data_IF_338876561054
#
_entry.id   IF_338876561054
#
_cell.length_a   1.000
_cell.length_b   1.000
_cell.length_c   1.000
_cell.angle_alpha   90.00
_cell.angle_beta   90.00
_cell.angle_gamma   90.00
#
_symmetry.space_group_name_H-M   'P 1'
#
loop_
_entity.id
_entity.type
_entity.pdbx_description
1 polymer ?
#
# COMPACT_ATOMS: atom_id res chain seq x y z
N UNK A 1 -1.03 -0.67 -11.06
CA UNK A 1 0.29 0.91 -11.63
C UNK A 1 -0.12 1.82 -11.87
N UNK A 2 -0.67 2.19 -10.52
CA UNK A 2 -1.66 4.06 -10.95
C UNK A 2 -0.37 4.72 -10.02
N UNK A 3 0.88 4.47 -9.87
CA UNK A 3 2.13 5.21 -9.15
C UNK A 3 2.50 6.91 -9.88
N UNK A 4 2.10 6.99 -11.32
CA UNK A 4 2.35 8.34 -11.67
C UNK A 4 1.09 8.99 -11.48
N UNK A 5 0.03 9.16 -11.05
CA UNK A 5 -0.80 9.89 -10.67
C UNK A 5 -0.64 10.51 -8.83
N UNK A 6 0.25 10.17 -8.13
CA UNK A 6 0.67 10.63 -7.12
C UNK A 6 1.39 11.82 -7.45
N UNK A 7 1.37 13.03 -6.12
CA UNK A 7 2.13 13.90 -6.21
C UNK A 7 3.47 13.55 -5.55
N UNK A 8 4.17 14.58 -5.71
CA UNK A 8 5.98 14.64 -6.11
C UNK A 8 6.40 14.02 -4.51
N UNK A 9 6.21 14.51 -3.55
CA UNK A 9 5.85 14.19 -2.13
C UNK A 9 5.04 13.11 -1.77
N UNK A 10 3.92 12.27 -2.51
CA UNK A 10 3.66 11.00 -2.16
C UNK A 10 4.34 10.07 -2.61
N UNK A 11 4.96 10.13 -4.13
CA UNK A 11 5.78 9.62 -4.96
C UNK A 11 7.06 9.06 -4.02
N UNK A 12 7.57 10.00 -3.08
CA UNK A 12 8.83 9.81 -2.43
C UNK A 12 8.10 8.78 -0.92
N UNK A 13 7.08 9.43 -0.51
CA UNK A 13 6.68 8.75 0.41
C UNK A 13 5.94 7.18 0.50
N UNK A 14 5.77 6.72 -0.84
CA UNK A 14 5.33 5.13 -1.67
C UNK A 14 6.49 4.81 -1.62
N UNK A 15 7.45 5.59 -2.37
CA UNK A 15 9.05 4.73 -2.40
C UNK A 15 9.12 4.20 -0.53
N UNK A 16 9.16 5.13 0.28
CA UNK A 16 9.77 4.95 1.76
C UNK A 16 9.15 3.52 1.88
N UNK A 17 7.37 3.62 1.96
CA UNK A 17 6.82 2.38 2.39
C UNK A 17 7.66 1.29 1.76
N UNK A 18 7.16 1.16 0.50
CA UNK A 18 7.91 0.12 -0.66
C UNK A 18 9.16 -0.52 -0.17
N UNK A 19 10.59 0.35 0.33
CA UNK A 19 11.62 -0.12 0.26
C UNK A 19 11.49 -0.74 2.13
N UNK A 20 10.56 -0.41 3.15
CA UNK A 20 10.30 -0.29 4.53
C UNK A 20 9.88 -2.36 4.24
N UNK A 21 8.92 -2.38 3.52
CA UNK A 21 8.30 -3.75 2.79
C UNK A 21 9.45 -4.45 2.93
N UNK A 22 10.04 -3.97 1.50
CA UNK A 22 10.98 -5.12 0.35
C UNK A 22 12.20 -5.33 1.69
N UNK A 23 12.51 -4.35 3.16
CA UNK A 23 13.49 -4.29 3.94
C UNK A 23 13.10 -5.33 5.32
N UNK A 24 12.13 -5.19 4.98
CA UNK A 24 11.02 -5.95 6.65
C UNK A 24 11.23 -7.74 6.07
N UNK A 25 11.16 -8.32 4.68
CA UNK A 25 11.01 -9.25 3.78
C UNK A 25 12.53 -9.94 3.88
N UNK A 26 12.59 -10.97 4.13
CA UNK A 26 14.09 -11.66 4.28
C UNK A 26 14.96 -11.80 3.19
N UNK A 27 14.45 -11.77 2.08
CA UNK A 27 15.14 -11.96 0.89
C UNK A 27 15.33 -10.35 0.10
N UNK A 28 15.86 -9.66 0.76
CA UNK A 28 16.56 -8.24 0.92
C UNK A 28 17.14 -8.07 -0.70
N UNK A 29 17.83 -8.21 -1.07
CA UNK A 29 19.22 -8.35 -2.17
C UNK A 29 18.51 -7.95 -3.56
N UNK A 30 17.71 -8.65 -3.90
CA UNK A 30 16.77 -8.60 -4.88
C UNK A 30 15.93 -7.91 -5.32
N UNK A 31 15.32 -7.52 -4.53
CA UNK A 31 13.91 -7.07 -4.10
C UNK A 31 14.08 -5.47 -4.55
N UNK A 32 14.91 -5.39 -3.40
CA UNK A 32 15.07 -3.47 -3.86
C UNK A 32 15.45 -2.66 -5.21
N UNK A 33 16.46 -3.47 -5.54
CA UNK A 33 17.06 -2.80 -7.02
C UNK A 33 15.87 -3.14 -8.16
N UNK A 34 14.80 -4.06 -8.11
CA UNK A 34 13.84 -4.32 -8.76
C UNK A 34 12.78 -2.99 -8.63
N UNK A 35 12.23 -2.88 -7.27
CA UNK A 35 10.99 -1.99 -6.61
C UNK A 35 11.77 -0.70 -6.99
N UNK A 36 13.03 -0.02 -6.95
CA UNK A 36 13.53 1.05 -7.36
C UNK A 36 13.78 1.14 -8.95
N UNK A 37 13.92 -0.09 -9.52
CA UNK A 37 13.63 0.06 -11.16
C UNK A 37 12.45 0.59 -11.70
N UNK A 38 11.35 -0.21 -11.29
CA UNK A 38 10.03 -0.42 -11.34
C UNK A 38 9.11 0.91 -11.11
N UNK A 39 9.48 0.83 -9.71
CA UNK A 39 8.54 2.28 -8.96
C UNK A 39 9.01 3.44 -9.83
N UNK A 40 10.17 3.35 -9.89
CA UNK A 40 10.92 5.11 -9.88
C UNK A 40 10.40 5.62 -11.72
N UNK A 41 10.66 4.54 -12.29
CA UNK A 41 10.55 4.74 -14.02
C UNK A 41 8.55 4.33 -14.08
N UNK A 42 8.15 4.08 -13.32
CA UNK A 42 6.75 4.36 -13.72
C UNK A 42 5.95 6.03 -12.85
N UNK A 43 6.67 6.26 -12.04
CA UNK A 43 6.59 7.37 -11.10
C UNK A 43 7.11 8.87 -11.90
N UNK A 44 8.09 8.66 -12.89
CA UNK A 44 8.71 9.24 -13.68
C UNK A 44 9.70 9.61 -12.79
N UNK A 45 10.88 9.11 -11.48
CA UNK A 45 11.58 10.10 -10.76
C UNK A 45 12.42 9.57 -10.86
N UNK A 46 14.04 9.99 -10.29
CA UNK A 46 15.34 10.01 -9.76
C UNK A 46 15.05 8.23 -9.01
N UNK A 47 16.00 7.51 -9.63
CA UNK A 47 16.74 6.38 -8.14
C UNK A 47 17.15 7.20 -7.36
N UNK A 48 16.52 6.96 -5.92
CA UNK A 48 17.42 7.62 -4.49
C UNK A 48 18.97 7.51 -4.68
N UNK A 49 19.88 7.65 -4.36
CA UNK A 49 21.13 7.38 -4.13
C UNK A 49 21.28 6.90 -2.98
N UNK A 50 20.31 6.90 -1.90
CA UNK A 50 20.28 6.51 -0.19
C UNK A 50 19.38 5.91 -0.26
N UNK A 51 19.35 4.68 0.34
CA UNK A 51 17.66 3.70 0.86
C UNK A 51 17.87 3.88 2.72
N UNK A 52 18.52 4.26 3.49
CA UNK A 52 18.87 3.91 4.89
C UNK A 52 17.98 4.28 5.27
N UNK A 53 16.82 4.98 5.11
CA UNK A 53 15.67 5.63 6.11
C UNK A 53 14.88 4.05 6.35
N UNK A 54 14.54 3.77 5.75
CA UNK A 54 13.69 2.06 5.14
C UNK A 54 14.64 0.97 6.35
N UNK A 55 16.01 0.88 6.23
CA UNK A 55 16.86 0.12 7.33
C UNK A 55 16.40 0.75 8.87
N UNK A 56 16.54 1.91 9.12
CA UNK A 56 16.33 2.86 10.12
C UNK A 56 15.13 2.79 10.76
N UNK A 57 14.01 2.24 9.87
CA UNK A 57 12.42 2.34 10.11
C UNK A 57 12.18 0.97 10.82
N UNK A 58 12.57 -0.07 9.72
CA UNK A 58 12.40 -1.50 10.22
C UNK A 58 12.96 -2.10 11.62
N UNK A 59 14.33 -1.21 11.89
CA UNK A 59 15.13 -1.40 13.39
C UNK A 59 14.05 -1.20 14.30
N UNK A 60 13.45 0.16 14.00
CA UNK A 60 13.04 0.26 15.23
C UNK A 60 11.54 -0.29 15.61
N UNK A 61 11.38 -0.98 14.61
CA UNK A 61 9.68 -1.87 15.16
C UNK A 61 10.36 -2.58 16.37
N UNK A 62 11.54 -2.96 15.79
CA UNK A 62 12.02 -3.87 17.59
C UNK A 62 11.87 -3.19 18.57
N UNK A 63 13.43 -2.06 18.23
CA UNK A 63 13.86 -1.56 19.66
C UNK A 63 13.06 -0.30 20.12
N UNK A 64 12.08 0.60 19.32
CA UNK A 64 11.06 1.76 19.54
C UNK A 64 10.23 1.98 18.63
N UNK A 65 9.17 1.07 19.33
CA UNK A 65 7.91 0.87 19.35
C UNK A 65 7.26 2.16 18.48
N UNK A 66 7.11 3.18 19.62
CA UNK A 66 6.92 4.22 19.35
C UNK A 66 7.34 5.42 18.26
N UNK A 67 8.74 5.26 18.18
CA UNK A 67 9.49 5.75 17.13
C UNK A 67 8.69 5.45 15.80
N UNK A 68 8.99 4.10 15.82
CA UNK A 68 7.84 3.43 14.58
C UNK A 68 6.76 4.04 14.13
N UNK A 69 6.01 3.79 15.22
CA UNK A 69 4.43 4.58 14.78
C UNK A 69 4.30 5.78 14.30
N UNK A 70 5.91 6.67 14.68
CA UNK A 70 5.39 8.48 14.08
C UNK A 70 5.85 8.12 13.30
N UNK A 71 7.34 7.98 12.31
CA UNK A 71 7.59 7.74 11.33
C UNK A 71 6.97 7.12 10.42
N UNK A 72 6.05 6.09 10.13
CA UNK A 72 5.05 5.93 9.40
C UNK A 72 3.49 6.83 9.71
N UNK A 73 3.50 7.57 10.67
CA UNK A 73 2.50 8.70 10.56
C UNK A 73 2.63 9.94 9.78
N UNK A 74 3.99 10.04 9.95
CA UNK A 74 4.77 11.10 9.19
C UNK A 74 4.77 10.61 7.74
N UNK A 75 4.84 9.69 7.11
CA UNK A 75 4.89 8.93 5.99
C UNK A 75 3.41 9.13 5.05
N UNK A 76 2.50 8.45 6.36
CA UNK A 76 0.82 8.12 5.92
C UNK A 76 0.59 9.93 5.70
N UNK A 77 0.65 11.02 6.27
CA UNK A 77 0.51 12.51 6.19
C UNK A 77 0.59 12.68 4.61
N UNK A 78 1.61 12.63 3.89
CA UNK A 78 1.88 12.93 2.57
C UNK A 78 0.72 12.48 1.58
N UNK A 79 0.10 11.94 1.91
CA UNK A 79 -0.72 11.06 1.06
C UNK A 79 -2.44 11.94 1.33
N UNK A 80 -3.12 11.91 0.46
CA UNK A 80 -4.19 12.62 0.20
C UNK A 80 -5.12 11.51 0.09
N UNK A 81 -6.69 11.26 0.32
CA UNK A 81 -7.47 10.41 0.41
C UNK A 81 -7.46 9.16 -0.85
N UNK A 82 -7.58 9.80 -1.57
CA UNK A 82 -7.64 9.29 -3.33
C UNK A 82 -6.15 8.43 -3.48
N UNK A 83 -4.70 9.09 -3.00
CA UNK A 83 -3.80 8.59 -3.13
C UNK A 83 -3.34 7.31 -1.81
N UNK A 84 -3.73 7.15 -1.08
CA UNK A 84 -3.98 6.57 0.12
C UNK A 84 -4.45 4.87 -0.64
N UNK A 85 -5.54 4.85 -1.74
CA UNK A 85 -6.55 3.91 -2.57
C UNK A 85 -5.18 3.52 -3.09
N UNK A 86 -4.65 4.10 -4.01
CA UNK A 86 -3.28 4.29 -5.20
C UNK A 86 -2.42 3.54 -4.06
N UNK A 87 -2.14 4.00 -3.10
CA UNK A 87 -0.80 3.65 -2.81
C UNK A 87 -1.18 1.92 -2.11
N UNK A 88 -1.91 1.74 -1.12
CA UNK A 88 -2.67 0.41 -0.70
C UNK A 88 -2.58 -0.58 -1.63
N UNK A 89 -3.58 -0.19 -2.88
CA UNK A 89 -2.99 -1.19 -4.21
C UNK A 89 -2.10 -2.04 -4.38
N UNK A 90 -1.34 -0.59 -4.90
CA UNK A 90 0.32 -0.92 -5.23
C UNK A 90 0.65 -2.13 -4.04
N UNK A 91 1.21 -1.30 -3.06
CA UNK A 91 1.87 -2.46 -1.84
C UNK A 91 1.19 -3.55 -1.69
N UNK A 92 -0.24 -3.58 -1.83
CA UNK A 92 -0.59 -4.62 -1.57
C UNK A 92 -0.39 -6.23 -2.85
N UNK A 93 -0.07 -5.41 -4.19
CA UNK A 93 0.39 -6.27 -4.92
C UNK A 93 1.66 -6.95 -5.12
N UNK A 94 2.51 -5.75 -4.49
CA UNK A 94 3.46 -6.27 -4.23
C UNK A 94 4.29 -7.12 -3.07
N UNK A 95 3.55 -6.53 -1.96
CA UNK A 95 3.53 -8.12 -0.56
C UNK A 95 3.17 -9.00 -0.95
N UNK A 96 1.87 -9.35 -2.02
CA UNK A 96 1.21 -10.60 -2.05
C UNK A 96 1.89 -11.40 -2.83
N UNK A 97 2.83 -10.29 -3.66
CA UNK A 97 2.92 -11.38 -4.69
C UNK A 97 3.85 -12.68 -4.68
N UNK A 98 4.52 -13.14 -3.25
CA UNK A 98 5.05 -14.35 -2.72
C UNK A 98 4.52 -15.21 -2.12
N UNK A 99 2.86 -14.83 -1.72
CA UNK A 99 2.37 -15.56 -0.67
C UNK A 99 3.04 -15.62 1.12
N UNK A 100 4.27 -14.60 1.16
CA UNK A 100 5.10 -14.37 2.67
C UNK A 100 4.32 -13.19 3.24
N UNK A 101 4.17 -13.05 4.29
CA UNK A 101 4.00 -11.17 4.96
C UNK A 101 5.15 -11.33 6.35
N UNK A 102 5.80 -10.46 6.17
CA UNK A 102 6.27 -10.00 7.74
C UNK A 102 5.75 -9.14 8.34
N UNK A 103 5.52 -9.31 9.86
CA UNK A 103 4.43 -8.40 10.73
C UNK A 103 4.60 -7.13 10.25
N UNK A 104 5.74 -6.35 9.63
CA UNK A 104 6.16 -4.97 9.80
C UNK A 104 4.86 -4.62 8.34
N UNK A 105 5.19 -5.85 7.40
CA UNK A 105 4.45 -4.95 6.31
C UNK A 105 2.84 -5.32 6.73
N UNK A 106 2.15 -6.54 7.50
CA UNK A 106 0.63 -6.54 8.14
C UNK A 106 0.24 -5.27 8.24
N UNK A 107 1.30 -4.92 9.14
CA UNK A 107 1.02 -3.94 10.27
C UNK A 107 0.64 -2.41 9.12
N UNK A 108 1.41 -2.37 8.10
CA UNK A 108 1.47 -0.83 7.54
C UNK A 108 0.26 -1.34 6.74
N UNK A 109 0.54 -2.53 5.74
CA UNK A 109 -1.16 -2.43 5.78
C UNK A 109 -2.47 -2.16 6.19
N UNK A 110 -2.38 -2.75 7.72
CA UNK A 110 -4.17 -2.74 8.50
C UNK A 110 -3.74 -0.54 8.77
N UNK A 111 -3.02 -0.10 9.21
CA UNK A 111 -2.97 0.98 9.16
C UNK A 111 -3.47 1.92 7.93
N UNK A 112 -2.92 1.28 6.63
CA UNK A 112 -3.42 1.88 5.16
C UNK A 112 -4.91 1.80 5.34
N UNK A 113 -5.23 0.75 5.39
CA UNK A 113 -6.97 0.41 5.56
C UNK A 113 -7.84 1.38 6.84
N UNK A 114 -7.09 1.38 7.92
CA UNK A 114 -8.05 2.27 9.06
C UNK A 114 -7.42 3.93 8.81
N UNK A 115 -6.55 3.80 8.27
CA UNK A 115 -6.44 5.45 7.56
C UNK A 115 -7.39 5.94 5.93
N UNK A 116 -7.60 4.65 5.25
CA UNK A 116 -8.87 5.10 4.12
C UNK A 116 -9.90 5.27 4.98
N UNK A 117 -10.35 3.89 5.97
CA UNK A 117 -11.70 3.74 6.45
C UNK A 117 -11.75 5.38 7.17
N UNK A 118 -11.10 5.83 8.24
CA UNK A 118 -10.87 7.41 8.72
C UNK A 118 -11.15 8.60 7.59
N UNK A 119 -10.68 8.55 6.45
CA UNK A 119 -10.59 9.38 5.82
C UNK A 119 -11.94 9.56 4.98
N UNK A 120 -12.85 8.32 4.33
CA UNK A 120 -14.01 8.33 4.36
C UNK A 120 -14.96 8.25 5.20
N UNK A 121 -14.52 7.94 6.63
CA UNK A 121 -15.82 8.47 7.80
C UNK A 121 -16.13 10.25 7.75
N UNK A 122 -14.58 10.59 7.66
CA UNK A 122 -14.55 12.09 7.75
C UNK A 122 -15.41 13.11 6.76
N UNK A 123 -15.50 12.67 5.58
CA UNK A 123 -16.17 12.96 4.07
C UNK A 123 -17.65 12.84 4.62
N UNK A 124 -18.16 11.26 5.70
CA UNK A 124 -19.51 10.67 5.91
C UNK A 124 -20.03 11.68 6.75
N UNK A 125 -18.64 12.21 7.33
CA UNK A 125 -19.50 12.76 8.61
C UNK A 125 -20.11 14.31 8.45
N UNK A 126 -19.37 14.74 7.43
CA UNK A 126 -19.78 16.39 7.02
C UNK A 126 -20.85 16.08 5.50
N UNK A 127 -21.33 14.98 4.87
CA UNK A 127 -22.83 14.83 4.35
C UNK A 127 -23.27 13.70 5.35
N UNK A 128 -24.12 13.96 5.82
CA UNK A 128 -25.20 13.30 6.87
C UNK A 128 -25.92 12.20 6.43
N UNK A 129 -25.21 11.24 7.14
CA UNK A 129 -26.09 9.66 7.05
C UNK A 129 -27.16 9.54 6.13
N UNK A 130 -27.15 9.94 4.67
CA UNK A 130 -27.87 9.81 3.56
C UNK A 130 -27.54 9.68 2.15
N UNK A 131 -26.03 9.28 2.25
CA UNK A 131 -25.02 9.00 0.99
C UNK A 131 -24.92 7.03 1.09
N UNK A 132 -25.18 6.79 2.09
CA UNK A 132 -25.65 5.36 2.11
C UNK A 132 -27.10 5.12 2.32
N UNK A 133 -28.20 5.74 1.66
CA UNK A 133 -29.19 5.49 1.30
C UNK A 133 -29.63 6.42 -0.16
N UNK A 134 -28.86 6.08 -1.10
CA UNK A 134 -29.70 6.80 -2.30
C UNK A 134 -30.91 6.35 -2.10
N UNK A 135 -31.93 7.15 -2.69
CA UNK A 135 -32.77 7.10 -3.26
C UNK A 135 -33.41 6.39 -4.82
N UNK A 136 -32.64 5.06 -4.78
CA UNK A 136 -32.21 3.80 -5.49
C UNK A 136 -30.96 3.09 -5.58
N UNK A 137 -30.16 2.63 -4.28
CA UNK A 137 -30.07 1.43 -3.75
C UNK A 137 -29.14 1.14 -4.28
N UNK A 138 -27.98 1.97 -5.46
CA UNK A 138 -26.57 0.86 -5.97
C UNK A 138 -25.47 1.70 -5.23
N UNK A 139 -24.71 1.10 -4.59
CA UNK A 139 -23.35 1.58 -4.00
C UNK A 139 -22.00 1.70 -4.90
N UNK A 140 -20.88 2.45 -4.64
CA UNK A 140 -19.80 2.68 -5.41
C UNK A 140 -18.66 1.27 -4.79
N UNK A 141 -20.05 0.36 -4.20
CA UNK A 141 -18.78 -0.56 -3.57
C UNK A 141 -18.51 -1.56 -4.62
N UNK A 142 -19.67 -2.35 -5.35
CA UNK A 142 -19.80 -3.19 -6.20
C UNK A 142 -18.70 -3.35 -7.56
N UNK A 143 -18.41 -2.05 -7.94
CA UNK A 143 -17.03 -2.02 -8.88
C UNK A 143 -15.88 -2.37 -8.24
N UNK A 144 -15.57 -2.36 -7.07
CA UNK A 144 -14.22 -2.67 -6.63
C UNK A 144 -14.15 -3.73 -5.72
N UNK A 145 -15.44 -3.98 -5.05
CA UNK A 145 -16.00 -5.50 -4.94
C UNK A 145 -15.87 -6.60 -5.55
N UNK A 146 -16.27 -6.20 -6.95
CA UNK A 146 -16.19 -7.05 -8.27
C UNK A 146 -14.47 -7.07 -8.79
N UNK A 147 -13.69 -6.16 -8.48
CA UNK A 147 -12.72 -5.79 -8.94
C UNK A 147 -11.83 -7.00 -7.90
N UNK A 148 -11.85 -6.47 -6.75
CA UNK A 148 -11.24 -7.62 -5.72
C UNK A 148 -11.36 -9.00 -5.64
N UNK A 149 -12.71 -9.71 -6.30
CA UNK A 149 -13.28 -10.70 -6.19
C UNK A 149 -12.42 -11.15 -7.81
N UNK A 150 -12.33 -10.61 -9.06
CA UNK A 150 -11.66 -10.90 -9.74
C UNK A 150 -10.60 -11.30 -10.03
N UNK A 151 -10.03 -10.16 -8.67
CA UNK A 151 -8.07 -10.68 -8.16
C UNK A 151 -8.07 -11.72 -8.24
N UNK A 152 -8.99 -12.27 -6.69
CA UNK A 152 -9.12 -12.97 -6.07
C UNK A 152 -8.90 -14.75 -6.91
N UNK A 153 -10.14 -14.16 -7.97
CA UNK A 153 -10.61 -15.68 -8.50
C UNK A 153 -9.39 -15.86 -9.44
N UNK A 154 -8.39 -15.06 -9.88
CA UNK A 154 -7.31 -15.35 -11.06
C UNK A 154 -6.21 -15.66 -10.40
N UNK A 155 -5.87 -14.74 -9.58
CA UNK A 155 -4.45 -15.50 -7.87
C UNK A 155 -5.32 -17.09 -7.38
N UNK A 156 -6.28 -17.53 -7.81
CA UNK A 156 -6.89 -19.15 -7.51
C UNK A 156 -6.20 -19.52 -8.56
N UNK A 157 -7.00 -19.56 -9.87
CA UNK A 157 -7.17 -20.15 -11.34
C UNK A 157 -5.01 -20.42 -11.18
N UNK A 158 -4.18 -19.11 -11.15
CA UNK A 158 -2.98 -19.33 -10.89
C UNK A 158 -2.03 -20.53 -10.48
N UNK A 159 -2.76 -20.91 -9.10
CA UNK A 159 -2.62 -21.66 -7.60
C UNK A 159 -2.65 -23.40 -8.44
N UNK A 160 -3.77 -23.12 -8.93
CA UNK A 160 -4.59 -24.70 -10.04
C UNK A 160 -3.53 -24.86 -10.85
N UNK A 161 -2.61 -24.01 -11.88
CA UNK A 161 -2.11 -24.11 -13.12
C UNK A 161 -0.78 -24.69 -12.64
N UNK A 162 -0.33 -24.30 -11.83
CA UNK A 162 1.02 -24.68 -10.92
C UNK A 162 1.25 -25.55 -10.54
N UNK A 163 -0.22 -26.26 -10.21
CA UNK A 163 0.27 -27.58 -9.30
C UNK A 163 -0.04 -28.84 -10.55
N UNK A 164 0.03 -27.97 -11.66
CA UNK A 164 -0.22 -29.36 -12.64
C UNK A 164 1.11 -29.65 -13.90
N UNK A 165 2.17 -28.56 -13.20
CA UNK A 165 3.60 -28.97 -13.66
C UNK A 165 4.24 -29.38 -12.61
#
# INVERSE_FOLDING_TARGET
MFLNQLKDDSKKAFLDLALICAKADENLDNKEAEILEIYCNEMGIAKPTKTYKADYIVDLYKNDIEKYKQELTDIFNNFTPKELIIVYFELFAMIYADNSFDEIEKDIILKLEKKILESAASYISSNTLNLFRGAGGEVLLPVLENSARALVSQMNMLKLIKKDI
#
